data_IF_230275721898
#
_entry.id   IF_230275721898
#
_cell.length_a   1.000
_cell.length_b   1.000
_cell.length_c   1.000
_cell.angle_alpha   90.00
_cell.angle_beta   90.00
_cell.angle_gamma   90.00
#
_symmetry.space_group_name_H-M   'P 1'
#
loop_
_entity.id
_entity.type
_entity.pdbx_description
1 polymer ?
#
# COMPACT_ATOMS: atom_id res chain seq x y z
N UNK A 1 -39.58 23.52 28.37
CA UNK A 1 -39.29 23.71 30.03
C UNK A 1 -38.95 21.74 30.00
N UNK A 2 -37.76 21.21 30.29
CA UNK A 2 -37.39 20.19 30.66
C UNK A 2 -36.18 20.14 29.78
N UNK A 3 -34.84 19.84 29.48
CA UNK A 3 -34.38 18.99 30.30
C UNK A 3 -33.42 17.63 29.44
N UNK A 4 -32.46 17.80 29.09
CA UNK A 4 -31.32 17.35 28.37
C UNK A 4 -30.38 16.85 29.88
N UNK A 5 -30.51 15.24 29.34
CA UNK A 5 -29.81 14.27 30.47
C UNK A 5 -28.49 13.58 29.98
N UNK A 6 -27.14 14.49 29.56
CA UNK A 6 -26.47 14.02 29.37
C UNK A 6 -25.71 13.10 30.52
N UNK A 7 -25.24 11.92 30.03
CA UNK A 7 -24.46 11.18 31.33
C UNK A 7 -23.14 10.56 30.04
N UNK A 8 -21.88 11.26 30.41
CA UNK A 8 -20.98 10.90 30.14
C UNK A 8 -20.32 10.37 31.76
N UNK A 9 -19.70 9.12 31.01
CA UNK A 9 -18.99 8.02 31.78
C UNK A 9 -17.91 7.95 31.33
N UNK A 10 -16.58 8.60 31.78
CA UNK A 10 -14.85 8.19 31.06
C UNK A 10 -14.74 7.62 32.69
N UNK A 11 -14.33 6.74 32.84
CA UNK A 11 -13.59 6.18 33.52
C UNK A 11 -12.58 4.81 33.79
N UNK A 12 -11.51 5.08 33.02
CA UNK A 12 -10.07 4.54 33.20
C UNK A 12 -9.23 5.08 33.92
N UNK A 13 -8.49 4.45 35.35
CA UNK A 13 -8.04 4.44 36.04
C UNK A 13 -6.97 3.10 36.12
N UNK A 14 -5.77 2.87 35.24
CA UNK A 14 -5.43 1.86 35.32
C UNK A 14 -4.05 2.21 36.49
N UNK A 15 -3.91 1.76 37.98
CA UNK A 15 -2.86 1.81 38.44
C UNK A 15 -1.80 0.78 38.06
N UNK A 16 -0.24 0.96 38.20
CA UNK A 16 0.51 -0.04 37.31
C UNK A 16 1.27 -0.39 39.25
N UNK A 17 1.58 -1.22 39.54
CA UNK A 17 2.03 -1.53 40.29
C UNK A 17 3.18 -2.74 39.92
N UNK A 18 4.71 -2.64 40.10
CA UNK A 18 5.82 -3.33 39.32
C UNK A 18 6.39 -4.32 40.73
N UNK A 19 6.41 -5.49 40.43
CA UNK A 19 7.25 -6.39 41.08
C UNK A 19 7.93 -7.47 40.42
N UNK A 20 8.85 -7.34 40.11
CA UNK A 20 9.69 -8.24 38.90
C UNK A 20 9.68 -9.89 38.99
N UNK A 21 10.60 -10.31 38.21
CA UNK A 21 11.16 -11.94 37.63
C UNK A 21 9.82 -12.74 37.10
N UNK A 22 10.74 -12.90 36.31
CA UNK A 22 10.15 -13.99 34.89
C UNK A 22 8.95 -14.04 34.01
N UNK A 23 9.61 -13.71 32.97
CA UNK A 23 9.16 -13.98 31.51
C UNK A 23 7.88 -15.39 31.35
N UNK A 24 7.03 -15.16 31.17
CA UNK A 24 6.22 -15.39 30.62
C UNK A 24 5.09 -14.38 29.59
N UNK A 25 6.17 -15.07 28.26
CA UNK A 25 5.29 -14.34 27.04
C UNK A 25 3.83 -14.45 26.95
N UNK A 26 3.14 -13.08 27.47
CA UNK A 26 1.59 -13.46 27.04
C UNK A 26 1.38 -12.89 25.56
N UNK A 27 1.02 -13.88 25.34
CA UNK A 27 0.10 -13.96 24.56
C UNK A 27 -0.94 -12.64 24.81
N UNK A 28 -1.10 -11.61 24.61
CA UNK A 28 -2.02 -10.79 24.28
C UNK A 28 -3.30 -10.89 23.17
N UNK A 29 -3.77 -12.56 23.49
CA UNK A 29 -5.49 -12.71 22.36
C UNK A 29 -6.24 -11.23 22.57
N UNK A 30 -5.69 -10.42 21.62
CA UNK A 30 -6.84 -9.57 20.76
C UNK A 30 -8.37 -10.26 20.59
N UNK A 31 -8.77 -10.60 21.27
CA UNK A 31 -10.53 -10.76 21.61
C UNK A 31 -11.06 -9.73 20.83
N UNK A 32 -11.11 -10.27 19.30
CA UNK A 32 -12.34 -9.44 18.76
C UNK A 32 -13.89 -8.77 19.35
N UNK A 33 -13.48 -7.51 19.74
CA UNK A 33 -14.85 -7.20 20.37
C UNK A 33 -16.34 -7.72 19.63
N UNK A 34 -17.32 -8.81 20.81
CA UNK A 34 -17.93 -9.55 19.78
C UNK A 34 -19.13 -7.88 20.59
N UNK A 35 -20.16 -8.13 18.98
CA UNK A 35 -21.35 -7.13 18.85
C UNK A 35 -22.64 -7.69 18.75
N UNK A 36 -23.32 -7.51 19.41
CA UNK A 36 -24.84 -7.87 19.84
C UNK A 36 -25.55 -6.59 19.18
N UNK A 37 -27.06 -7.17 18.96
CA UNK A 37 -27.98 -6.75 17.90
C UNK A 37 -29.31 -7.26 18.80
N UNK A 38 -30.15 -5.80 18.42
CA UNK A 38 -31.21 -5.99 19.48
C UNK A 38 -31.94 -5.19 18.29
N UNK A 39 -32.97 -5.99 17.64
CA UNK A 39 -34.67 -5.04 17.58
C UNK A 39 -35.91 -5.10 18.33
N UNK A 40 -35.92 -3.60 18.24
CA UNK A 40 -37.11 -3.71 19.14
C UNK A 40 -38.45 -4.12 18.21
N UNK A 41 -39.56 -3.94 18.56
CA UNK A 41 -41.10 -4.24 18.40
C UNK A 41 -41.39 -3.14 17.09
N UNK A 42 -40.77 -2.02 17.55
CA UNK A 42 -40.41 -0.26 16.60
C UNK A 42 -39.85 -0.70 15.30
N UNK A 43 -38.91 -1.78 15.21
CA UNK A 43 -38.32 -1.41 13.90
C UNK A 43 -36.42 -0.75 15.06
N UNK A 44 -36.68 -0.14 15.92
CA UNK A 44 -35.33 0.23 16.41
C UNK A 44 -34.28 -1.18 16.48
N UNK A 45 -33.16 -0.29 16.31
CA UNK A 45 -31.97 -1.14 16.12
C UNK A 45 -30.86 -0.62 17.21
N UNK A 46 -30.59 -1.63 17.96
CA UNK A 46 -29.70 -1.36 19.13
C UNK A 46 -28.30 -2.13 19.08
N UNK A 47 -27.18 -1.52 19.19
CA UNK A 47 -25.62 -1.94 19.04
C UNK A 47 -25.48 -2.21 20.15
N UNK A 48 -24.66 -3.05 20.73
CA UNK A 48 -23.49 -2.91 22.14
C UNK A 48 -22.63 -4.17 21.92
N UNK A 49 -21.71 -3.84 22.73
CA UNK A 49 -20.55 -4.95 23.24
C UNK A 49 -20.95 -5.82 24.20
N UNK A 50 -21.98 -4.87 25.17
CA UNK A 50 -22.46 -6.03 26.63
C UNK A 50 -23.50 -6.36 26.30
N UNK A 51 -24.15 -7.33 25.98
CA UNK A 51 -25.48 -7.63 25.78
C UNK A 51 -26.36 -7.53 27.72
N UNK A 52 -27.19 -6.86 27.95
CA UNK A 52 -27.57 -6.38 29.03
C UNK A 52 -28.63 -7.62 29.20
N UNK A 53 -29.64 -8.41 28.09
CA UNK A 53 -30.47 -9.60 28.49
C UNK A 53 -30.11 -10.42 26.96
N UNK A 54 -31.02 -11.52 26.90
CA UNK A 54 -31.15 -12.49 26.45
C UNK A 54 -31.83 -12.21 24.98
N UNK A 55 -32.30 -11.30 24.76
CA UNK A 55 -32.76 -10.84 23.69
C UNK A 55 -31.56 -10.16 22.44
N UNK A 56 -30.75 -10.00 23.06
CA UNK A 56 -29.42 -9.03 22.25
C UNK A 56 -28.92 -10.94 21.60
N UNK A 57 -29.09 -10.64 19.89
CA UNK A 57 -28.59 -11.68 19.52
C UNK A 57 -26.96 -11.77 19.12
N UNK A 58 -25.98 -11.96 19.21
CA UNK A 58 -24.74 -11.94 18.52
C UNK A 58 -24.47 -12.22 16.94
N UNK A 59 -24.03 -10.82 16.56
CA UNK A 59 -24.21 -10.23 15.23
C UNK A 59 -22.57 -11.32 14.89
N UNK A 60 -22.33 -12.31 14.09
CA UNK A 60 -21.37 -12.93 13.34
C UNK A 60 -21.22 -11.86 12.32
N UNK A 61 -20.39 -10.66 12.62
CA UNK A 61 -19.85 -10.47 11.53
C UNK A 61 -18.91 -10.77 10.99
N UNK A 62 -19.12 -11.37 9.39
CA UNK A 62 -18.15 -12.15 8.89
C UNK A 62 -16.79 -11.02 8.38
N UNK A 63 -16.23 -11.18 8.79
CA UNK A 63 -15.06 -10.04 8.85
C UNK A 63 -14.41 -10.78 7.17
N UNK A 64 -14.54 -11.54 7.24
CA UNK A 64 -14.19 -11.71 5.63
C UNK A 64 -14.91 -11.51 4.73
N UNK A 65 -15.52 -10.83 4.78
CA UNK A 65 -16.64 -10.08 3.56
C UNK A 65 -16.38 -8.47 3.47
N UNK A 66 -15.57 -8.03 4.64
CA UNK A 66 -15.37 -6.63 4.88
C UNK A 66 -14.27 -5.93 4.54
N UNK A 67 -13.30 -7.23 4.62
CA UNK A 67 -12.03 -6.83 3.68
C UNK A 67 -11.76 -8.05 2.11
N UNK A 68 -12.72 -8.04 1.75
CA UNK A 68 -12.38 -8.33 0.03
C UNK A 68 -11.59 -7.67 -0.27
N UNK A 69 -9.97 -7.85 -0.44
CA UNK A 69 -8.63 -7.65 -1.04
C UNK A 69 -9.71 -7.97 -3.15
N UNK A 70 -9.53 -7.00 -3.63
CA UNK A 70 -9.82 -7.66 -4.86
C UNK A 70 -9.28 -8.80 -4.99
N UNK A 71 -9.11 -9.91 -5.93
CA UNK A 71 -7.88 -10.25 -6.60
C UNK A 71 -7.51 -9.65 -7.82
N UNK A 72 -6.08 -9.24 -7.76
CA UNK A 72 -5.51 -8.48 -9.33
C UNK A 72 -6.37 -9.03 -10.58
N UNK A 73 -6.74 -10.59 -10.84
CA UNK A 73 -7.38 -10.33 -11.81
C UNK A 73 -8.69 -10.33 -11.69
N UNK A 74 -9.57 -9.92 -11.07
CA UNK A 74 -10.85 -9.08 -11.28
C UNK A 74 -10.51 -7.37 -11.75
N UNK A 75 -9.15 -7.04 -10.88
CA UNK A 75 -8.46 -5.30 -11.57
C UNK A 75 -8.32 -5.48 -12.46
N UNK A 76 -7.79 -7.11 -13.75
CA UNK A 76 -7.41 -6.45 -14.85
C UNK A 76 -7.98 -5.89 -15.87
N UNK A 77 -9.87 -5.66 -15.93
CA UNK A 77 -10.32 -5.53 -16.82
C UNK A 77 -10.30 -3.64 -16.93
N UNK A 78 -10.16 -3.26 -15.25
CA UNK A 78 -9.99 -2.20 -15.34
C UNK A 78 -8.51 -1.30 -15.20
N UNK A 79 -7.32 -2.09 -14.81
CA UNK A 79 -6.63 -1.76 -14.99
C UNK A 79 -6.12 -1.59 -16.68
N UNK A 80 -6.21 -2.66 -17.51
CA UNK A 80 -6.09 -2.32 -18.97
C UNK A 80 -6.94 -1.37 -19.39
N UNK A 81 -7.59 -0.93 -19.07
CA UNK A 81 -8.76 -0.18 -19.67
C UNK A 81 -8.00 1.30 -19.48
N UNK A 82 -7.47 1.51 -18.13
CA UNK A 82 -7.08 2.80 -18.01
C UNK A 82 -5.52 3.16 -17.93
N UNK A 83 -5.18 1.77 -18.62
CA UNK A 83 -3.18 1.81 -19.36
C UNK A 83 -3.97 2.32 -20.47
N UNK A 84 -4.56 1.92 -21.08
CA UNK A 84 -4.27 2.04 -22.09
C UNK A 84 -4.85 3.64 -22.65
N UNK A 85 -5.84 3.80 -21.76
CA UNK A 85 -6.44 5.23 -22.16
C UNK A 85 -5.12 6.31 -21.50
N UNK A 86 -4.59 6.34 -20.67
CA UNK A 86 -3.62 7.13 -20.57
C UNK A 86 -2.23 6.59 -20.50
N UNK A 87 -1.76 5.78 -21.63
CA UNK A 87 -0.80 5.22 -22.01
C UNK A 87 0.18 5.00 -21.19
N UNK A 88 0.15 4.44 -19.88
CA UNK A 88 0.91 3.76 -19.04
C UNK A 88 0.79 1.71 -19.11
N UNK A 89 2.10 1.49 -18.44
CA UNK A 89 2.12 0.26 -19.07
C UNK A 89 1.26 -0.87 -17.74
N UNK A 90 0.57 -1.47 -17.88
CA UNK A 90 -0.59 -2.41 -16.96
C UNK A 90 0.29 -2.56 -15.85
N UNK A 91 1.58 -3.25 -15.72
CA UNK A 91 2.61 -3.41 -14.69
C UNK A 91 2.86 -2.20 -13.65
N UNK A 92 3.28 -1.32 -14.26
CA UNK A 92 3.10 0.04 -13.10
C UNK A 92 1.93 0.22 -12.82
N UNK A 93 0.71 -0.06 -13.27
CA UNK A 93 -0.08 0.40 -12.68
C UNK A 93 -0.56 -0.48 -11.35
N UNK A 94 -0.52 -1.97 -11.55
CA UNK A 94 -0.16 -2.94 -10.64
C UNK A 94 0.31 -2.71 -9.56
N UNK A 95 1.56 -2.34 -10.14
CA UNK A 95 2.95 -2.04 -8.89
C UNK A 95 2.35 -0.92 -7.95
N UNK A 96 1.99 0.22 -8.38
CA UNK A 96 1.31 1.16 -7.44
C UNK A 96 0.50 0.98 -6.90
N UNK A 97 -0.52 0.07 -7.15
CA UNK A 97 -1.62 -0.84 -6.08
C UNK A 97 -1.46 -1.64 -5.68
N UNK A 98 -0.61 -2.55 -5.80
CA UNK A 98 0.09 -3.24 -4.47
C UNK A 98 1.22 -2.77 -3.77
N UNK A 99 1.60 -1.90 -3.94
CA UNK A 99 2.35 -0.55 -3.05
C UNK A 99 1.34 0.10 -1.68
N UNK A 100 0.72 1.02 -3.00
CA UNK A 100 -0.51 1.21 -2.03
C UNK A 100 -1.09 0.57 -1.20
N UNK A 101 -2.36 -0.24 -1.30
CA UNK A 101 -3.51 -1.15 -0.83
C UNK A 101 -3.51 -2.65 -0.67
N UNK A 102 -2.03 -2.88 -1.52
CA UNK A 102 -2.04 -4.36 -1.32
C UNK A 102 -3.71 -5.09 -2.18
N UNK A 103 -4.07 -4.20 -3.13
CA UNK A 103 -5.33 -4.44 -3.88
C UNK A 103 -6.64 -4.76 -2.43
N UNK A 104 -6.72 -3.86 -1.64
CA UNK A 104 -7.67 -3.42 -1.09
C UNK A 104 -8.60 -1.75 -1.59
N UNK A 105 -9.29 -2.32 -1.87
CA UNK A 105 -10.37 -0.81 -2.10
C UNK A 105 -10.92 -0.59 -0.94
N UNK A 106 -10.97 -0.68 -0.30
CA UNK A 106 -11.78 0.47 1.34
C UNK A 106 -10.49 0.44 1.92
N UNK A 107 -8.97 0.11 1.83
CA UNK A 107 -8.31 0.69 2.57
C UNK A 107 -8.39 2.47 2.57
N UNK A 108 -7.92 2.76 3.64
CA UNK A 108 -7.82 3.92 4.21
C UNK A 108 -6.46 4.16 5.01
N UNK A 109 -5.82 5.72 4.62
CA UNK A 109 -4.30 5.76 5.11
C UNK A 109 -4.73 6.58 6.37
N UNK A 110 -3.81 6.57 7.73
CA UNK A 110 -3.85 7.25 8.57
C UNK A 110 -3.84 9.12 8.23
N UNK A 111 -3.61 9.01 7.13
CA UNK A 111 -3.60 10.77 6.57
C UNK A 111 -4.62 10.68 5.97
N UNK A 112 -5.94 10.11 5.47
CA UNK A 112 -7.11 10.12 4.69
C UNK A 112 -7.06 9.49 3.41
N UNK A 113 -5.95 8.88 2.81
CA UNK A 113 -5.74 8.60 1.60
C UNK A 113 -6.67 7.32 1.64
N UNK A 114 -7.58 7.15 0.07
CA UNK A 114 -8.37 5.81 0.32
C UNK A 114 -8.37 5.41 -1.59
N UNK A 115 -8.55 4.16 -1.45
CA UNK A 115 -8.91 2.96 -2.34
C UNK A 115 -7.58 2.65 -2.49
N UNK A 116 -7.79 1.63 -3.56
CA UNK A 116 -6.90 1.01 -4.51
C UNK A 116 -5.25 1.50 -4.79
N UNK A 117 -5.40 3.09 -5.28
CA UNK A 117 -4.09 3.95 -5.26
C UNK A 117 -3.92 4.66 -4.46
N UNK A 118 -4.97 4.85 -3.07
CA UNK A 118 -4.56 5.78 -2.27
C UNK A 118 -4.97 7.23 -2.37
N UNK A 119 -6.01 7.88 -2.62
CA UNK A 119 -5.78 9.33 -3.63
C UNK A 119 -6.04 10.30 -2.06
N UNK A 120 -5.92 10.97 -2.21
CA UNK A 120 -6.19 11.65 -0.85
C UNK A 120 -6.97 12.77 -1.74
N UNK A 121 -8.58 12.85 -0.97
CA UNK A 121 -9.72 13.77 -1.28
C UNK A 121 -9.55 15.09 -2.10
N UNK A 122 -8.71 15.38 -1.91
CA UNK A 122 -8.16 16.66 -2.61
C UNK A 122 -7.51 16.40 -3.90
N UNK A 123 -6.85 15.36 -4.06
CA UNK A 123 -6.24 15.02 -5.36
C UNK A 123 -7.54 14.19 -6.10
N UNK A 124 -8.72 13.67 -5.25
CA UNK A 124 -9.50 12.97 -5.89
C UNK A 124 -10.60 13.53 -6.99
N UNK A 125 -11.13 15.10 -5.60
CA UNK A 125 -11.72 16.01 -6.65
C UNK A 125 -11.30 17.00 -7.69
N UNK A 126 -9.86 17.25 -7.89
CA UNK A 126 -9.25 17.74 -8.61
C UNK A 126 -9.23 17.23 -9.73
N UNK A 127 -9.73 15.45 -9.55
CA UNK A 127 -9.34 14.18 -10.85
C UNK A 127 -10.66 14.15 -11.91
N UNK A 128 -11.80 14.41 -10.58
CA UNK A 128 -13.17 14.10 -10.82
C UNK A 128 -13.34 12.82 -10.77
N UNK A 129 -12.80 12.30 -9.83
CA UNK A 129 -13.33 10.48 -9.34
C UNK A 129 -14.45 11.22 -8.04
N UNK A 130 -15.25 10.71 -8.30
CA UNK A 130 -16.55 10.50 -7.89
C UNK A 130 -17.14 9.50 -6.89
N UNK A 131 -16.13 8.48 -6.33
CA UNK A 131 -16.13 7.58 -5.49
C UNK A 131 -14.97 7.02 -5.25
N UNK A 132 -13.84 7.28 -4.45
CA UNK A 132 -12.74 6.75 -4.22
C UNK A 132 -12.68 5.16 -3.99
N UNK A 133 -14.27 4.74 -3.17
CA UNK A 133 -13.83 3.52 -3.56
C UNK A 133 -14.40 2.50 -4.43
N UNK A 134 -14.86 2.91 -5.36
CA UNK A 134 -15.26 2.32 -6.74
C UNK A 134 -13.82 2.29 -7.15
N UNK A 135 -13.61 0.78 -7.86
CA UNK A 135 -12.05 0.15 -8.25
C UNK A 135 -12.05 1.17 -9.70
N UNK A 136 -12.82 1.46 -10.88
CA UNK A 136 -13.07 2.03 -11.71
C UNK A 136 -12.56 3.99 -11.71
N UNK A 137 -13.52 4.13 -10.70
CA UNK A 137 -13.04 5.62 -10.39
C UNK A 137 -11.80 5.54 -9.73
N UNK A 138 -11.26 4.86 -8.70
CA UNK A 138 -10.20 5.35 -8.23
C UNK A 138 -8.80 5.05 -8.98
N UNK A 139 -9.25 4.09 -9.49
CA UNK A 139 -8.43 3.56 -10.46
C UNK A 139 -7.62 4.61 -12.08
N UNK A 140 -8.81 4.93 -12.29
CA UNK A 140 -8.96 6.15 -13.27
C UNK A 140 -8.05 7.57 -12.96
N UNK A 141 -8.71 8.10 -11.95
CA UNK A 141 -7.92 9.07 -11.00
C UNK A 141 -6.56 8.80 -11.16
N UNK A 142 -6.45 7.81 -10.23
CA UNK A 142 -4.85 7.51 -9.90
C UNK A 142 -4.09 7.25 -11.01
N UNK A 143 -4.63 6.68 -11.82
CA UNK A 143 -3.80 6.33 -13.18
C UNK A 143 -3.52 7.50 -14.02
N UNK A 144 -4.44 8.23 -13.78
CA UNK A 144 -4.44 9.69 -14.74
C UNK A 144 -3.58 10.92 -13.94
N UNK A 145 -3.48 10.62 -12.60
CA UNK A 145 -2.42 11.50 -11.70
C UNK A 145 -0.93 11.30 -12.06
N UNK A 146 -0.68 9.93 -12.00
CA UNK A 146 0.32 9.11 -12.25
C UNK A 146 0.83 9.69 -13.31
N UNK A 147 -0.14 9.74 -14.84
CA UNK A 147 0.39 10.22 -16.22
C UNK A 147 0.77 11.71 -16.10
N UNK A 148 -0.04 12.42 -15.50
CA UNK A 148 0.36 14.10 -15.53
C UNK A 148 1.53 14.18 -14.35
N UNK A 149 1.92 13.11 -13.75
CA UNK A 149 3.29 13.66 -12.72
C UNK A 149 4.59 12.92 -13.49
N UNK A 150 3.92 11.86 -14.38
CA UNK A 150 5.43 11.32 -15.56
C UNK A 150 5.45 12.67 -16.54
N UNK A 151 4.03 13.32 -17.45
CA UNK A 151 4.71 13.94 -18.11
C UNK A 151 5.47 15.82 -17.18
N UNK A 152 5.09 15.90 -16.23
CA UNK A 152 5.85 16.95 -15.26
C UNK A 152 7.37 16.71 -15.16
N UNK A 153 7.68 15.23 -15.16
CA UNK A 153 8.90 15.43 -14.43
C UNK A 153 9.78 14.89 -15.87
N UNK A 154 8.81 14.74 -16.78
CA UNK A 154 10.04 14.52 -18.53
C UNK A 154 10.13 13.07 -18.21
N UNK A 155 9.20 12.07 -17.77
CA UNK A 155 9.11 10.31 -18.23
C UNK A 155 10.07 10.20 -17.52
N UNK A 156 10.65 10.56 -16.11
CA UNK A 156 11.44 10.36 -15.19
C UNK A 156 10.69 9.49 -14.08
N UNK A 157 10.43 8.32 -14.60
CA UNK A 157 9.67 7.55 -13.59
C UNK A 157 10.31 7.57 -11.93
N UNK A 158 11.34 7.31 -11.01
CA UNK A 158 11.51 7.68 -9.85
C UNK A 158 11.05 8.84 -9.38
N UNK A 159 11.26 9.62 -9.81
CA UNK A 159 10.02 10.87 -9.78
C UNK A 159 9.11 12.14 -9.72
N UNK A 160 8.31 10.65 -10.79
CA UNK A 160 7.16 10.48 -10.77
C UNK A 160 6.45 9.89 -9.59
N UNK A 161 7.21 8.52 -8.97
CA UNK A 161 6.55 8.13 -8.22
C UNK A 161 6.82 8.36 -6.88
N UNK A 162 8.37 9.82 -6.27
CA UNK A 162 8.12 10.12 -5.24
C UNK A 162 6.69 11.42 -5.51
N UNK A 163 6.84 12.18 -6.26
CA UNK A 163 5.89 13.23 -6.42
C UNK A 163 4.62 12.73 -6.23
N UNK A 164 4.42 11.20 -6.56
CA UNK A 164 3.22 10.68 -6.21
C UNK A 164 2.48 10.86 -4.64
N UNK A 165 3.82 10.12 -4.31
CA UNK A 165 3.86 9.80 -2.45
C UNK A 165 3.91 10.94 -2.14
N UNK A 166 4.50 12.04 -2.19
CA UNK A 166 4.77 13.11 -1.42
C UNK A 166 4.63 14.80 -1.96
N UNK A 167 4.22 14.16 -2.60
CA UNK A 167 3.77 15.27 -3.37
C UNK A 167 4.26 16.21 -4.37
N UNK A 168 4.00 16.67 -5.55
CA UNK A 168 4.56 17.30 -6.35
C UNK A 168 5.47 18.11 -5.83
N UNK A 169 4.90 19.52 -5.05
CA UNK A 169 6.33 20.71 -4.67
C UNK A 169 7.32 19.81 -3.47
N UNK A 170 7.04 18.53 -3.51
CA UNK A 170 8.56 18.35 -2.47
C UNK A 170 9.48 17.96 -3.59
N UNK A 171 9.19 17.52 -4.52
CA UNK A 171 9.62 16.91 -5.53
C UNK A 171 10.75 18.39 -6.70
N UNK A 172 9.33 19.24 -6.91
CA UNK A 172 9.89 20.85 -7.20
C UNK A 172 11.00 21.34 -6.10
N UNK A 173 10.85 21.58 -4.86
CA UNK A 173 11.91 21.51 -4.08
C UNK A 173 13.43 21.83 -3.71
N UNK A 174 13.28 20.34 -4.43
CA UNK A 174 14.42 19.10 -3.73
C UNK A 174 15.35 19.58 -5.55
N UNK A 175 14.50 19.95 -6.87
CA UNK A 175 14.80 19.40 -7.91
C UNK A 175 15.81 18.01 -7.98
N UNK A 176 15.05 16.36 -7.45
CA UNK A 176 15.69 15.27 -7.19
C UNK A 176 14.54 14.62 -6.28
N UNK A 177 14.95 13.37 -5.99
CA UNK A 177 14.23 12.49 -4.96
C UNK A 177 14.68 13.05 -3.86
N UNK A 178 13.58 13.38 -3.16
CA UNK A 178 13.46 14.52 -1.85
C UNK A 178 14.20 13.44 -0.83
N UNK A 179 14.78 13.49 0.36
CA UNK A 179 15.33 12.83 1.32
C UNK A 179 14.48 12.40 2.24
N UNK A 180 13.47 12.11 1.87
CA UNK A 180 12.53 11.42 2.88
C UNK A 180 12.25 10.06 3.09
N UNK A 181 12.74 9.39 3.78
CA UNK A 181 12.95 7.55 3.97
C UNK A 181 11.94 7.17 3.38
N UNK A 182 10.42 7.75 3.93
CA UNK A 182 9.31 7.00 3.66
C UNK A 182 9.06 6.78 1.87
N UNK A 183 9.62 8.39 1.06
CA UNK A 183 9.61 8.33 -0.22
C UNK A 183 9.95 7.60 -0.95
N UNK A 184 11.64 7.49 -0.34
CA UNK A 184 12.48 6.82 -1.07
C UNK A 184 12.51 4.91 -0.94
N UNK A 185 11.75 4.61 0.18
CA UNK A 185 11.06 3.51 0.52
C UNK A 185 10.09 2.80 -0.53
N UNK A 186 8.85 3.71 -0.45
CA UNK A 186 7.86 4.17 -1.62
C UNK A 186 8.38 3.68 -2.73
N UNK A 187 9.46 4.65 -3.57
CA UNK A 187 9.86 4.55 -4.79
C UNK A 187 10.62 2.94 -4.92
N UNK A 188 11.46 2.68 -4.45
CA UNK A 188 12.31 1.41 -4.02
C UNK A 188 10.70 0.29 -4.25
N UNK A 189 9.98 0.49 -3.41
CA UNK A 189 9.38 -0.13 -3.04
C UNK A 189 8.06 -1.03 -4.24
N UNK A 190 7.95 0.56 -5.39
CA UNK A 190 7.28 0.30 -6.57
C UNK A 190 8.20 -0.11 -7.40
N UNK A 191 9.27 0.07 -7.60
CA UNK A 191 10.08 -0.25 -8.79
C UNK A 191 10.08 -1.74 -8.92
N UNK A 192 10.15 -2.15 -7.46
CA UNK A 192 10.50 -3.90 -7.06
C UNK A 192 9.55 -4.36 -7.76
N UNK A 193 7.80 -3.93 -7.41
CA UNK A 193 6.77 -4.52 -8.02
C UNK A 193 7.21 -4.74 -9.48
N UNK A 194 6.69 -3.07 -9.87
CA UNK A 194 7.43 -3.02 -11.53
C UNK A 194 7.77 -4.12 -12.17
N UNK A 195 9.11 -4.14 -11.82
CA UNK A 195 9.90 -5.35 -12.57
C UNK A 195 9.70 -6.90 -12.06
N UNK A 196 9.01 -7.27 -11.19
CA UNK A 196 8.29 -8.49 -10.78
C UNK A 196 6.96 -8.64 -11.77
N UNK A 197 6.17 -7.92 -11.99
CA UNK A 197 5.34 -7.56 -12.92
C UNK A 197 5.51 -8.03 -14.57
N UNK A 198 6.67 -7.13 -14.58
CA UNK A 198 7.27 -7.37 -16.16
C UNK A 198 7.69 -8.54 -16.58
N UNK A 199 8.50 -9.25 -15.38
CA UNK A 199 8.97 -10.85 -15.39
C UNK A 199 7.71 -11.42 -15.64
N UNK A 200 6.95 -11.25 -15.01
CA UNK A 200 5.67 -12.38 -15.03
C UNK A 200 4.90 -12.13 -16.16
N UNK A 201 4.84 -11.07 -16.87
CA UNK A 201 4.58 -11.00 -17.82
C UNK A 201 4.95 -11.22 -19.13
N UNK A 202 6.48 -11.49 -19.40
CA UNK A 202 7.18 -11.74 -20.07
C UNK A 202 8.14 -10.69 -20.83
N UNK A 203 7.74 -9.56 -20.73
CA UNK A 203 7.78 -8.72 -20.66
C UNK A 203 9.52 -8.29 -20.82
N UNK A 204 10.41 -8.58 -19.50
CA UNK A 204 11.79 -8.38 -19.34
C UNK A 204 12.08 -10.20 -19.11
N UNK A 205 13.18 -10.69 -19.52
CA UNK A 205 13.54 -11.92 -18.61
C UNK A 205 14.59 -12.11 -18.02
N UNK A 206 14.29 -12.43 -17.39
CA UNK A 206 15.88 -12.11 -15.80
C UNK A 206 16.76 -13.59 -16.11
N UNK A 207 17.91 -12.95 -16.70
CA UNK A 207 18.88 -13.90 -17.15
C UNK A 207 19.47 -14.10 -16.44
N UNK A 208 19.67 -15.51 -15.65
CA UNK A 208 20.54 -15.41 -14.16
C UNK A 208 21.73 -15.13 -14.33
N UNK A 209 22.46 -14.51 -13.52
CA UNK A 209 23.75 -14.05 -13.43
C UNK A 209 24.37 -15.13 -13.19
N UNK A 210 25.24 -15.27 -14.55
CA UNK A 210 26.15 -16.34 -14.76
C UNK A 210 27.43 -15.73 -13.63
N UNK A 211 27.41 -16.33 -12.59
CA UNK A 211 28.79 -16.45 -11.73
C UNK A 211 30.10 -16.49 -12.31
N UNK A 212 30.21 -15.28 -13.04
CA UNK A 212 31.60 -15.50 -13.52
C UNK A 212 32.27 -15.69 -12.74
N UNK A 213 33.49 -16.90 -12.70
CA UNK A 213 34.24 -17.68 -12.46
C UNK A 213 35.12 -16.44 -12.60
N UNK A 214 35.89 -15.78 -12.17
CA UNK A 214 37.60 -15.15 -12.95
C UNK A 214 38.15 -16.04 -13.20
N UNK A 215 38.50 -16.21 -14.66
CA UNK A 215 39.39 -17.41 -15.67
C UNK A 215 40.24 -16.48 -14.70
N UNK A 216 41.33 -17.91 -14.30
CA UNK A 216 42.57 -17.46 -13.41
C UNK A 216 43.16 -17.53 -14.84
N UNK A 217 43.98 -16.26 -15.18
CA UNK A 217 44.85 -16.17 -15.89
C UNK A 217 46.20 -16.61 -15.87
N UNK A 218 46.37 -18.18 -16.26
CA UNK A 218 47.70 -18.89 -16.25
C UNK A 218 48.44 -17.91 -16.97
N UNK A 219 49.28 -16.89 -16.37
CA UNK A 219 50.68 -16.15 -16.84
C UNK A 219 51.49 -17.26 -17.57
N UNK A 220 51.53 -18.02 -18.63
CA UNK A 220 52.76 -18.39 -18.82
C UNK A 220 54.16 -17.55 -18.77
N UNK A 221 55.24 -18.44 -18.20
CA UNK A 221 56.37 -17.02 -17.53
C UNK A 221 57.15 -17.25 -19.38
N UNK A 222 57.20 -16.53 -19.88
CA UNK A 222 58.06 -15.61 -20.84
C UNK A 222 59.82 -16.32 -20.53
N UNK A 223 60.09 -16.96 -20.16
CA UNK A 223 61.60 -17.50 -20.43
C UNK A 223 62.50 -16.46 -21.43
N UNK A 224 62.92 -15.56 -21.36
CA UNK A 224 63.63 -15.08 -21.77
C UNK A 224 65.14 -15.74 -21.80
N UNK A 225 65.24 -16.18 -22.95
CA UNK A 225 67.01 -17.07 -22.56
C UNK A 225 67.25 -15.60 -23.23
N UNK A 226 68.48 -14.99 -22.63
CA UNK A 226 69.87 -14.63 -23.35
C UNK A 226 70.46 -15.01 -24.85
N UNK A 227 70.83 -13.62 -25.31
CA UNK A 227 71.91 -14.40 -25.56
C UNK A 227 73.16 -12.74 -26.23
N UNK A 228 74.25 -12.52 -25.12
CA UNK A 228 75.19 -12.58 -25.20
C UNK A 228 76.33 -13.26 -26.11
N UNK A 229 78.04 -12.86 -26.57
CA UNK A 229 78.00 -11.69 -26.95
C UNK A 229 79.08 -11.54 -28.07
N UNK A 230 78.99 -10.42 -28.81
CA UNK A 230 80.70 -9.60 -29.21
C UNK A 230 80.23 -8.22 -29.66
#
# INVERSE_FOLDING_TARGET
MTSLRQHAAIGLIATAGIVGIGSPAFFVSTTAAEIYQFVGRDGSISLTNVPSDSRYRKIEIESSRFHATLSERELEPVIRRHSSLHQLHPALIRAVIKAESDFDPRAVSRAGAIGLMQLMPQTAMRLDVRDMYDPDDNVGGGTKYLRQLLDRFHGNLPLALAAYNAGENAVDRYQALPPFDETRQYVRKVLRYYRTFLVRDGVIVERPVSRYAPEETTATPVISSELSPR
#
